data_IF_679439588077
#
_entry.id   IF_679439588077
#
_cell.length_a   1.000
_cell.length_b   1.000
_cell.length_c   1.000
_cell.angle_alpha   90.00
_cell.angle_beta   90.00
_cell.angle_gamma   90.00
#
_symmetry.space_group_name_H-M   'P 1'
#
loop_
_entity.id
_entity.type
_entity.pdbx_description
1 polymer ?
#
# COMPACT_ATOMS: atom_id res chain seq x y z
N UNK A 1 -4.19 32.10 11.86
CA UNK A 1 -4.34 32.15 10.20
C UNK A 1 -4.82 30.58 10.00
N UNK A 2 -5.47 29.71 9.97
CA UNK A 2 -5.52 28.00 9.86
C UNK A 2 -5.35 28.34 7.94
N UNK A 3 -4.45 28.18 7.13
CA UNK A 3 -4.11 27.74 6.07
C UNK A 3 -4.82 26.33 5.73
N UNK A 4 -6.31 26.25 5.37
CA UNK A 4 -6.86 25.40 5.17
C UNK A 4 -6.04 24.14 3.93
N UNK A 5 -5.26 25.04 3.59
CA UNK A 5 -4.31 23.99 2.53
C UNK A 5 -3.83 23.23 2.81
N UNK A 6 -4.72 22.07 2.18
CA UNK A 6 -3.61 20.14 2.25
C UNK A 6 -2.41 20.31 2.15
N UNK A 7 -1.71 20.03 2.71
CA UNK A 7 -0.28 19.26 2.59
C UNK A 7 0.15 18.80 1.29
N UNK A 8 1.12 19.43 0.28
CA UNK A 8 1.41 18.56 -1.24
C UNK A 8 1.85 17.12 -0.51
N UNK A 9 2.69 17.16 0.41
CA UNK A 9 2.93 15.70 0.78
C UNK A 9 2.04 14.70 0.80
N UNK A 10 1.21 15.20 2.07
CA UNK A 10 -0.08 14.04 1.79
C UNK A 10 -0.95 13.69 0.74
N UNK A 11 -1.27 15.04 -0.65
CA UNK A 11 -1.30 14.40 -1.35
C UNK A 11 -0.92 13.27 -2.61
N UNK A 12 0.12 13.97 -2.20
CA UNK A 12 1.74 12.51 -2.92
C UNK A 12 1.09 11.37 -2.23
N UNK A 13 1.34 11.27 -1.21
CA UNK A 13 1.11 10.04 -0.46
C UNK A 13 -0.18 9.63 -1.10
N UNK A 14 -1.26 10.21 -0.57
CA UNK A 14 -2.70 9.41 -1.12
C UNK A 14 -2.50 8.87 -2.96
N UNK A 15 -2.49 9.99 -3.57
CA UNK A 15 -2.10 9.33 -5.04
C UNK A 15 -1.13 8.12 -4.84
N UNK A 16 -0.04 7.84 -4.17
CA UNK A 16 1.12 6.98 -3.93
C UNK A 16 -0.02 5.49 -3.80
N UNK A 17 -0.53 5.96 -2.74
CA UNK A 17 -1.41 4.19 -2.14
C UNK A 17 -2.61 3.88 -2.91
N UNK A 18 -3.59 5.44 -3.68
CA UNK A 18 -4.16 5.14 -4.75
C UNK A 18 -3.79 4.09 -6.22
N UNK A 19 -2.53 4.82 -6.58
CA UNK A 19 -2.02 3.96 -7.87
C UNK A 19 -1.82 2.71 -7.04
N UNK A 20 -1.03 2.28 -5.83
CA UNK A 20 -1.24 0.52 -5.46
C UNK A 20 -2.12 0.03 -6.02
N UNK A 21 -3.37 0.92 -4.90
CA UNK A 21 -4.80 -0.24 -4.77
C UNK A 21 -5.22 0.07 -6.07
N UNK A 22 -4.94 0.87 -7.09
CA UNK A 22 -5.50 0.38 -8.30
C UNK A 22 -4.90 -0.63 -9.21
N UNK A 23 -3.28 -1.17 -8.92
CA UNK A 23 -2.69 -2.06 -9.43
C UNK A 23 -3.25 -3.42 -9.17
N UNK A 24 -3.32 -3.20 -7.38
CA UNK A 24 -4.03 -4.87 -7.02
C UNK A 24 -5.72 -4.85 -7.71
N UNK A 25 -6.28 -3.93 -7.76
CA UNK A 25 -7.94 -3.92 -8.15
C UNK A 25 -7.35 -4.27 -10.16
N UNK A 26 -6.68 -4.22 -10.62
CA UNK A 26 -6.26 -4.66 -12.21
C UNK A 26 -5.73 -5.64 -11.83
N UNK A 27 -4.84 -6.25 -10.98
CA UNK A 27 -4.65 -7.81 -10.64
C UNK A 27 -5.63 -8.33 -10.61
N UNK A 28 -6.90 -7.96 -9.68
CA UNK A 28 -7.73 -8.95 -9.44
C UNK A 28 -9.05 -8.77 -10.65
N UNK A 29 -8.78 -7.50 -11.73
CA UNK A 29 -9.77 -7.86 -12.97
C UNK A 29 -9.41 -8.55 -13.45
N UNK A 30 -7.51 -8.75 -13.92
CA UNK A 30 -7.15 -9.50 -14.91
C UNK A 30 -7.28 -10.73 -14.46
N UNK A 31 -7.16 -11.34 -12.97
CA UNK A 31 -7.96 -12.82 -12.57
C UNK A 31 -8.63 -13.52 -13.19
N UNK A 32 -9.80 -12.57 -13.27
CA UNK A 32 -11.41 -13.62 -13.72
C UNK A 32 -11.05 -12.76 -15.64
N UNK A 33 -9.67 -12.73 -16.12
CA UNK A 33 -9.89 -12.34 -17.36
C UNK A 33 -8.39 -13.52 -18.10
N UNK A 34 -7.84 -14.41 -16.94
CA UNK A 34 -6.24 -15.03 -17.30
C UNK A 34 -6.59 -16.55 -17.93
N UNK A 35 -6.48 -17.05 -18.90
CA UNK A 35 -6.86 -18.66 -19.31
C UNK A 35 -6.28 -19.31 -18.45
N UNK A 36 -6.35 -20.32 -18.01
CA UNK A 36 -6.15 -21.58 -16.92
C UNK A 36 -4.46 -22.03 -17.39
N UNK A 37 -3.93 -21.30 -16.45
CA UNK A 37 -2.63 -21.26 -16.39
C UNK A 37 -1.77 -22.23 -15.38
N UNK A 38 -1.29 -22.96 -15.40
CA UNK A 38 -0.43 -24.06 -14.84
C UNK A 38 -0.11 -23.17 -13.35
N UNK A 39 -0.39 -22.65 -12.54
CA UNK A 39 -0.04 -22.04 -11.28
C UNK A 39 0.05 -23.45 -10.56
N UNK A 40 0.77 -22.71 -9.78
CA UNK A 40 1.64 -23.13 -8.37
C UNK A 40 1.00 -23.32 -7.47
N UNK A 41 -0.22 -22.21 -7.27
CA UNK A 41 -0.83 -21.73 -6.17
C UNK A 41 -2.54 -21.64 -6.73
N UNK A 42 -3.41 -21.91 -5.63
CA UNK A 42 -5.01 -21.85 -6.24
C UNK A 42 -5.15 -20.95 -7.14
N UNK A 43 -6.29 -20.35 -7.98
CA UNK A 43 -6.82 -19.21 -8.15
C UNK A 43 -7.49 -17.99 -7.37
N UNK A 44 -8.18 -18.69 -6.39
CA UNK A 44 -9.00 -17.70 -5.39
C UNK A 44 -7.99 -17.22 -4.73
N UNK A 45 -6.80 -17.68 -3.98
CA UNK A 45 -5.84 -17.20 -3.28
C UNK A 45 -5.09 -15.73 -3.93
N UNK A 46 -4.88 -15.63 -5.35
CA UNK A 46 -4.80 -14.15 -6.17
C UNK A 46 -6.20 -13.29 -5.92
N UNK A 47 -7.35 -13.51 -6.16
CA UNK A 47 -8.41 -13.06 -5.83
C UNK A 47 -8.23 -12.44 -4.18
N UNK A 48 -8.29 -13.20 -3.22
CA UNK A 48 -8.50 -12.76 -1.83
C UNK A 48 -6.95 -11.67 -2.03
N UNK A 49 -5.42 -12.19 -2.43
CA UNK A 49 -5.08 -11.36 -2.23
C UNK A 49 -5.27 -9.93 -2.45
N UNK A 50 -5.37 -9.45 -4.17
CA UNK A 50 -5.37 -8.48 -4.51
C UNK A 50 -6.88 -7.85 -4.17
N UNK A 51 -7.71 -8.30 -4.19
CA UNK A 51 -9.24 -7.82 -3.07
C UNK A 51 -9.05 -7.05 -1.76
N UNK A 52 -8.00 -7.72 -0.95
CA UNK A 52 -7.39 -7.07 0.35
C UNK A 52 -6.76 -5.97 -0.34
N UNK A 53 -5.59 -6.39 -0.50
CA UNK A 53 -5.03 -5.10 -0.71
C UNK A 53 -5.26 -3.78 -1.33
N UNK A 54 -6.15 -4.13 -2.68
CA UNK A 54 -6.70 -3.10 -2.87
C UNK A 54 -8.01 -2.38 -2.12
N UNK A 55 -8.68 -3.08 -1.44
CA UNK A 55 -9.61 -2.17 -0.36
C UNK A 55 -8.79 -1.66 0.74
N UNK A 56 -7.55 -2.43 0.98
CA UNK A 56 -6.94 -1.59 2.07
C UNK A 56 -6.44 -0.25 1.63
N UNK A 57 -5.17 -0.15 0.03
CA UNK A 57 -5.33 1.07 -0.02
C UNK A 57 -6.69 1.96 -0.74
N UNK A 58 -7.51 1.44 -0.60
CA UNK A 58 -8.57 2.62 -0.94
C UNK A 58 -8.93 3.27 0.48
N UNK A 59 -8.76 2.23 1.08
CA UNK A 59 -9.45 2.83 2.71
C UNK A 59 -8.45 3.45 3.21
N UNK A 60 -7.17 2.97 3.20
CA UNK A 60 -6.02 4.41 3.82
C UNK A 60 -6.01 5.76 2.89
N UNK A 61 -6.64 5.69 1.62
CA UNK A 61 -5.97 6.73 0.70
C UNK A 61 -7.25 7.76 0.63
N UNK A 62 -8.79 7.13 1.01
CA UNK A 62 -9.78 8.05 1.48
C UNK A 62 -9.70 8.41 3.30
N UNK A 63 -9.30 7.88 3.66
CA UNK A 63 -8.99 8.17 5.15
C UNK A 63 -8.04 8.98 5.49
N UNK A 64 -6.97 9.25 4.50
CA UNK A 64 -5.71 10.18 4.93
C UNK A 64 -6.37 11.57 4.20
N UNK A 65 -7.29 11.03 3.12
CA UNK A 65 -7.31 12.48 1.98
C UNK A 65 -8.78 13.08 3.11
N UNK A 66 -9.15 12.54 3.41
CA UNK A 66 -10.71 12.85 4.79
C UNK A 66 -10.22 13.63 5.83
N UNK A 67 -8.85 13.25 5.92
CA UNK A 67 -8.35 13.34 7.41
C UNK A 67 -8.88 12.84 8.50
N UNK A 68 -8.97 11.69 8.45
CA UNK A 68 -9.59 10.86 9.78
C UNK A 68 -8.50 10.31 10.42
N UNK A 69 -8.72 10.79 11.52
CA UNK A 69 -7.82 10.53 13.01
C UNK A 69 -7.39 9.13 13.12
N UNK A 70 -8.29 8.00 12.63
CA UNK A 70 -7.59 6.52 12.31
C UNK A 70 -6.77 6.53 11.29
N UNK A 71 -6.80 7.52 10.20
CA UNK A 71 -5.92 6.86 8.92
C UNK A 71 -4.53 6.71 9.19
N UNK A 72 -3.74 7.45 9.88
CA UNK A 72 -2.33 7.27 10.52
C UNK A 72 -1.63 6.36 11.06
N UNK A 73 -2.59 5.54 11.41
CA UNK A 73 -2.39 4.33 12.59
C UNK A 73 -2.70 3.38 11.38
N UNK A 74 -4.13 3.23 10.56
CA UNK A 74 -4.26 1.99 9.80
C UNK A 74 -3.51 2.81 8.69
N UNK A 75 -3.26 3.44 8.22
CA UNK A 75 -2.03 3.32 6.71
C UNK A 75 -0.65 2.63 7.12
N UNK A 76 0.16 3.03 8.64
CA UNK A 76 0.99 2.85 9.00
C UNK A 76 1.23 1.20 9.66
N UNK A 77 -0.12 0.28 9.84
CA UNK A 77 0.10 -0.95 10.19
C UNK A 77 -0.36 -1.49 9.27
N UNK A 78 -1.09 -0.76 7.85
CA UNK A 78 -1.43 -1.48 6.83
C UNK A 78 0.00 -1.96 5.79
N UNK A 79 0.85 -0.68 5.75
CA UNK A 79 2.18 -0.87 4.52
C UNK A 79 3.12 -1.55 5.45
N UNK A 80 2.97 -1.79 7.20
CA UNK A 80 3.68 -3.10 7.94
C UNK A 80 3.27 -4.40 7.68
N UNK A 81 2.08 -4.37 7.66
CA UNK A 81 1.30 -5.83 7.56
C UNK A 81 1.71 -6.19 6.09
N UNK A 82 1.16 -5.39 4.66
CA UNK A 82 1.85 -5.60 3.73
C UNK A 82 2.99 -6.07 3.29
N UNK A 83 4.60 -5.32 3.77
CA UNK A 83 5.30 -5.88 3.93
C UNK A 83 5.81 -7.24 3.89
N UNK A 84 5.50 -7.68 5.36
CA UNK A 84 5.79 -8.77 5.89
C UNK A 84 5.07 -10.11 5.38
N UNK A 85 3.92 -9.29 4.75
CA UNK A 85 2.67 -10.62 3.77
C UNK A 85 3.60 -10.60 2.47
N UNK A 86 3.88 -9.37 1.77
CA UNK A 86 4.93 -9.67 0.64
C UNK A 86 5.79 -10.19 0.69
N UNK A 87 6.73 -10.18 2.11
CA UNK A 87 7.78 -11.00 1.79
C UNK A 87 8.07 -12.50 2.28
N UNK A 88 6.33 -12.92 2.99
CA UNK A 88 6.28 -14.02 3.13
C UNK A 88 5.99 -14.56 1.69
N UNK A 89 5.06 -14.27 1.02
CA UNK A 89 4.70 -14.50 -0.20
C UNK A 89 6.15 -14.89 -1.05
N UNK A 90 6.53 -13.99 -1.07
CA UNK A 90 8.05 -13.84 -1.66
C UNK A 90 9.09 -15.65 -1.13
N UNK A 91 9.25 -15.56 -0.06
CA UNK A 91 9.86 -16.42 0.17
C UNK A 91 9.79 -17.89 0.75
N UNK A 92 8.23 -18.26 -0.01
CA UNK A 92 7.40 -19.64 0.04
C UNK A 92 7.55 -20.14 -1.32
N UNK A 93 6.86 -18.37 -2.18
CA UNK A 93 5.99 -18.52 -3.81
C UNK A 93 7.18 -18.33 -4.45
N UNK A 94 8.56 -17.98 -4.41
CA UNK A 94 9.14 -17.81 -5.15
C UNK A 94 10.14 -18.52 -5.32
N UNK A 95 10.27 -18.92 -6.53
CA UNK A 95 11.51 -20.33 -6.66
C UNK A 95 12.25 -19.73 -8.25
N UNK A 96 12.21 -19.47 -8.48
CA UNK A 96 12.67 -18.24 -10.00
C UNK A 96 13.72 -17.83 -10.27
N UNK A 97 14.88 -18.07 -11.24
CA UNK A 97 16.37 -17.83 -10.87
C UNK A 97 16.67 -16.19 -10.72
N UNK A 98 15.71 -15.45 -11.56
CA UNK A 98 15.36 -14.18 -11.94
C UNK A 98 14.78 -13.74 -10.45
N UNK A 99 13.92 -14.03 -9.63
CA UNK A 99 14.00 -13.75 -8.24
C UNK A 99 14.86 -13.46 -7.09
N UNK A 100 15.96 -14.58 -7.52
CA UNK A 100 17.05 -14.67 -6.53
C UNK A 100 17.66 -13.27 -7.06
N UNK A 101 17.80 -12.83 -8.55
CA UNK A 101 18.97 -12.02 -8.37
C UNK A 101 18.25 -10.62 -8.17
N UNK A 102 17.10 -10.46 -8.15
CA UNK A 102 16.76 -9.24 -7.56
C UNK A 102 16.26 -9.08 -6.32
N UNK A 103 16.13 -9.83 -4.97
CA UNK A 103 15.68 -9.72 -3.88
C UNK A 103 16.89 -8.53 -3.04
N UNK A 104 17.83 -8.40 -3.48
CA UNK A 104 18.58 -7.11 -2.61
C UNK A 104 17.83 -5.65 -3.10
N UNK A 105 17.50 -5.43 -3.93
CA UNK A 105 17.32 -4.05 -5.02
C UNK A 105 15.67 -4.46 -4.50
N UNK A 106 15.16 -4.98 -4.75
CA UNK A 106 13.65 -5.05 -3.77
C UNK A 106 13.37 -4.51 -2.48
N UNK A 107 14.37 -5.80 -1.66
CA UNK A 107 14.17 -5.17 -0.25
C UNK A 107 15.12 -4.11 -0.09
N UNK A 108 16.04 -3.33 -0.80
CA UNK A 108 16.21 -1.75 -0.58
C UNK A 108 15.55 -1.01 -1.06
N UNK A 109 14.40 -0.91 -1.66
CA UNK A 109 13.11 -0.17 -2.57
C UNK A 109 12.04 -0.41 -1.38
N UNK A 110 11.70 -1.56 -0.76
CA UNK A 110 11.06 -1.47 0.44
C UNK A 110 11.42 -0.75 1.45
N UNK A 111 12.32 -0.54 1.96
CA UNK A 111 12.78 0.07 3.41
C UNK A 111 12.93 1.52 2.74
N UNK A 112 12.91 2.00 1.50
CA UNK A 112 13.13 3.55 1.74
C UNK A 112 11.34 3.81 1.29
N UNK A 113 10.49 2.93 1.05
CA UNK A 113 9.32 2.79 0.53
C UNK A 113 8.68 3.09 1.74
N UNK A 114 9.23 2.46 3.15
CA UNK A 114 8.59 2.50 4.31
C UNK A 114 9.17 3.89 4.62
N UNK A 115 10.62 3.72 4.67
CA UNK A 115 11.02 5.07 5.42
C UNK A 115 10.04 6.47 5.09
N UNK A 116 10.33 6.79 3.56
CA UNK A 116 9.26 7.76 3.16
C UNK A 116 8.25 7.98 3.88
N UNK A 117 7.15 6.82 3.85
CA UNK A 117 5.94 6.76 3.83
C UNK A 117 5.82 7.05 5.81
N UNK A 118 6.42 6.35 6.53
CA UNK A 118 6.74 7.10 7.80
C UNK A 118 7.06 8.38 8.15
N UNK A 119 8.19 9.05 7.90
CA UNK A 119 8.68 10.35 7.34
C UNK A 119 7.22 11.50 7.18
N UNK A 120 7.33 11.02 5.83
CA UNK A 120 5.92 11.80 5.50
C UNK A 120 4.61 11.90 6.74
N UNK A 121 3.99 10.52 6.89
CA UNK A 121 3.44 9.90 8.19
C UNK A 121 3.53 10.56 9.43
N UNK A 122 4.94 11.81 9.51
CA UNK A 122 5.37 11.87 10.98
C UNK A 122 5.38 13.71 10.69
N UNK A 123 5.48 13.95 9.53
CA UNK A 123 5.66 15.62 9.70
C UNK A 123 4.44 16.42 10.04
N UNK A 124 4.56 17.28 10.84
CA UNK A 124 3.99 18.70 11.96
C UNK A 124 2.98 18.61 10.87
N UNK A 125 3.30 19.47 9.58
CA UNK A 125 1.95 19.56 8.58
C UNK A 125 0.84 19.05 8.61
N UNK A 126 1.22 17.47 8.65
CA UNK A 126 0.27 16.58 8.15
C UNK A 126 -0.55 15.96 9.70
N UNK A 127 0.54 16.32 10.33
CA UNK A 127 -0.32 15.50 11.92
C UNK A 127 -1.00 16.77 12.33
N UNK A 128 -1.17 18.07 12.04
CA UNK A 128 -1.70 19.46 12.23
C UNK A 128 -3.13 19.27 11.42
N UNK A 129 -3.26 18.70 10.46
CA UNK A 129 -4.21 18.98 9.71
C UNK A 129 -4.80 17.59 10.06
N UNK A 130 -4.69 16.61 10.27
CA UNK A 130 -5.08 15.20 10.83
C UNK A 130 -5.88 15.47 12.23
N UNK A 131 -5.33 16.66 13.16
CA UNK A 131 -5.79 16.54 14.35
C UNK A 131 -6.82 17.63 14.36
N UNK A 132 -6.88 18.92 13.22
CA UNK A 132 -7.98 19.43 13.18
C UNK A 132 -9.43 19.15 12.69
N UNK A 133 -9.03 17.65 11.65
CA UNK A 133 -10.29 17.33 11.59
C UNK A 133 -10.73 16.24 12.34
N UNK A 134 -10.65 15.70 13.78
CA UNK A 134 -10.80 15.44 14.54
C UNK A 134 -11.96 16.12 15.57
N UNK A 135 -11.94 17.26 15.43
CA UNK A 135 -12.97 18.33 16.13
C UNK A 135 -14.53 18.51 15.87
#
# INVERSE_FOLDING_TARGET
MSSNQRPTLLIVLCLAILVFSVVHLSGLVAGFRLPELPLSFPVWYLYLRNGIWALVGLVASGALFFGRSWSQPFTRYGALFFVIWYWGDRLILTRSDFAQHSWPATAFVTVIALLALFLILRQPSIQSYLSENIS
#
